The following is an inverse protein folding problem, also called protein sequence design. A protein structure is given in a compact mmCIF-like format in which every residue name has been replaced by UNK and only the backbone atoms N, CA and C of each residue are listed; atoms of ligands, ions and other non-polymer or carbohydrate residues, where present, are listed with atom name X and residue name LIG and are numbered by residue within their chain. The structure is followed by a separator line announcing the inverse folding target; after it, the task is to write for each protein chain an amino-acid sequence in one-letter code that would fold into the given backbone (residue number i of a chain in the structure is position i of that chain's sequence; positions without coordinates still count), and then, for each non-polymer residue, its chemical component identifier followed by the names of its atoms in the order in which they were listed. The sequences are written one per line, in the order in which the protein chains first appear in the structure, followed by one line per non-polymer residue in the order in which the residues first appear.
data_IF_221516072733
#
_entry.id   IF_221516072733
#
_cell.length_a   1.000
_cell.length_b   1.000
_cell.length_c   1.000
_cell.angle_alpha   90.00
_cell.angle_beta   90.00
_cell.angle_gamma   90.00
#
_symmetry.space_group_name_H-M   'P 1'
#
loop_
_entity.id
_entity.type
_entity.pdbx_description
1 polymer ?
#
# COMPACT_ATOMS: atom_id res chain seq x y z
N UNK A 1 51.37 11.29 -63.50
CA UNK A 1 50.97 10.79 -62.77
C UNK A 1 50.31 10.87 -61.79
N UNK A 2 49.50 9.79 -61.77
CA UNK A 2 48.12 10.43 -60.75
C UNK A 2 48.02 10.03 -59.66
N UNK A 3 47.79 11.22 -58.85
CA UNK A 3 48.16 11.34 -57.55
C UNK A 3 46.51 10.41 -56.63
N UNK A 4 46.68 9.32 -56.60
CA UNK A 4 45.69 8.92 -55.92
C UNK A 4 45.08 9.16 -54.39
N UNK A 5 44.49 10.43 -54.13
CA UNK A 5 44.32 10.84 -52.58
C UNK A 5 43.14 10.16 -51.80
N UNK A 6 43.56 9.27 -51.35
CA UNK A 6 42.89 8.37 -50.18
C UNK A 6 42.29 8.95 -49.10
N UNK A 7 40.85 8.45 -49.53
CA UNK A 7 39.41 8.74 -48.82
C UNK A 7 39.18 8.53 -47.75
N UNK A 8 40.26 8.44 -46.93
CA UNK A 8 40.14 7.91 -45.53
C UNK A 8 39.68 8.79 -44.04
N UNK A 9 39.86 10.13 -44.59
CA UNK A 9 39.58 11.32 -43.63
C UNK A 9 37.77 11.07 -43.17
N UNK A 10 36.80 10.76 -44.21
CA UNK A 10 35.46 10.73 -44.30
C UNK A 10 35.12 9.67 -43.22
N UNK A 11 35.50 8.62 -43.36
CA UNK A 11 34.95 7.57 -42.36
C UNK A 11 34.95 7.70 -40.50
N UNK A 12 36.02 8.62 -40.38
CA UNK A 12 36.10 8.55 -39.29
C UNK A 12 35.00 9.36 -38.07
N UNK A 13 34.38 11.12 -39.13
CA UNK A 13 33.34 11.89 -38.96
C UNK A 13 32.03 11.10 -38.45
N UNK A 14 31.84 10.21 -39.67
CA UNK A 14 30.46 9.13 -39.18
C UNK A 14 30.85 7.91 -37.84
N UNK A 15 31.90 7.22 -37.69
CA UNK A 15 31.84 6.26 -37.32
C UNK A 15 31.74 7.09 -35.29
N UNK A 16 32.38 8.72 -35.43
CA UNK A 16 32.50 9.24 -34.19
C UNK A 16 30.47 10.02 -33.50
N UNK A 17 30.25 10.16 -34.98
CA UNK A 17 28.85 10.97 -34.81
C UNK A 17 27.50 9.73 -34.40
N UNK A 18 27.82 8.73 -35.06
CA UNK A 18 26.93 7.37 -35.11
C UNK A 18 27.16 6.61 -33.40
N UNK A 19 28.52 7.02 -32.90
CA UNK A 19 28.70 6.86 -31.37
C UNK A 19 27.93 7.58 -30.43
N UNK A 20 27.57 8.91 -30.62
CA UNK A 20 27.35 9.89 -29.80
C UNK A 20 25.35 9.77 -29.82
N UNK A 21 25.44 9.36 -31.04
CA UNK A 21 23.54 8.82 -31.10
C UNK A 21 23.42 7.67 -30.56
N UNK A 22 23.82 6.78 -30.12
CA UNK A 22 23.98 5.54 -29.44
C UNK A 22 23.95 5.72 -28.48
N UNK A 23 25.16 6.72 -27.55
CA UNK A 23 24.61 7.02 -26.46
C UNK A 23 23.92 8.02 -25.82
N UNK A 24 23.29 8.70 -26.94
CA UNK A 24 22.14 9.64 -26.23
C UNK A 24 20.68 8.63 -26.11
N UNK A 25 20.74 7.65 -27.00
CA UNK A 25 19.55 7.27 -27.30
C UNK A 25 19.47 5.90 -25.82
N UNK A 26 20.48 5.17 -25.17
CA UNK A 26 20.87 4.68 -24.32
C UNK A 26 20.34 5.31 -22.67
N UNK A 27 21.06 6.79 -23.11
CA UNK A 27 20.20 7.43 -21.88
C UNK A 27 19.14 7.99 -22.03
N UNK A 28 18.32 8.38 -22.86
CA UNK A 28 17.29 8.77 -22.84
C UNK A 28 16.21 7.52 -22.80
N UNK A 29 16.92 6.08 -23.34
CA UNK A 29 15.87 4.61 -23.00
C UNK A 29 16.10 4.85 -21.21
N UNK A 30 16.94 4.84 -20.84
CA UNK A 30 17.41 4.70 -18.85
C UNK A 30 16.26 5.43 -18.24
N UNK A 31 16.28 7.10 -19.00
CA UNK A 31 15.51 7.88 -18.51
C UNK A 31 13.92 7.87 -18.93
N UNK A 32 14.22 7.18 -19.76
CA UNK A 32 12.11 6.72 -20.04
C UNK A 32 11.71 5.13 -19.72
N UNK A 33 12.60 4.53 -18.54
CA UNK A 33 12.14 3.91 -18.04
C UNK A 33 11.12 4.99 -16.55
N UNK A 34 10.43 5.15 -16.90
CA UNK A 34 9.36 5.91 -15.96
C UNK A 34 9.02 5.10 -14.87
N UNK A 35 8.94 5.35 -13.85
CA UNK A 35 7.95 4.98 -12.70
C UNK A 35 7.00 4.46 -13.21
N UNK A 36 6.17 3.37 -13.38
CA UNK A 36 5.60 2.46 -14.32
C UNK A 36 4.49 2.78 -13.24
N UNK A 37 3.09 3.94 -12.87
CA UNK A 37 2.31 4.08 -12.07
C UNK A 37 1.76 2.44 -11.77
N UNK A 38 1.57 2.04 -10.84
CA UNK A 38 0.94 0.48 -10.38
C UNK A 38 -0.56 1.14 -10.32
N UNK A 39 -1.46 0.83 -10.75
CA UNK A 39 -2.65 0.93 -11.05
C UNK A 39 -3.31 -0.21 -10.07
N UNK A 40 -3.80 0.08 -8.74
CA UNK A 40 -4.98 -0.78 -7.68
C UNK A 40 -5.46 -0.77 -8.34
N UNK A 41 -6.24 -2.13 -8.22
CA UNK A 41 -7.73 -2.43 -8.37
C UNK A 41 -8.39 -2.74 -7.04
N UNK A 42 -8.99 -2.23 -6.84
CA UNK A 42 -10.20 -2.49 -5.49
C UNK A 42 -10.37 -3.59 -5.74
N UNK A 43 -9.98 -4.83 -4.57
CA UNK A 43 -10.88 -5.91 -4.90
C UNK A 43 -12.27 -6.26 -4.54
N UNK A 44 -13.12 -6.20 -5.21
CA UNK A 44 -14.21 -6.84 -5.24
C UNK A 44 -14.48 -8.02 -5.25
N UNK A 45 -15.52 -8.55 -4.03
CA UNK A 45 -16.05 -9.81 -3.76
C UNK A 45 -14.74 -10.89 -3.08
N UNK A 46 -14.29 -10.43 -2.30
CA UNK A 46 -13.18 -11.04 -1.86
C UNK A 46 -13.92 -12.26 -0.62
N UNK A 47 -13.15 -12.89 -0.03
CA UNK A 47 -13.57 -13.68 1.07
C UNK A 47 -12.31 -14.03 1.38
N UNK A 48 -12.64 -14.24 3.53
CA UNK A 48 -12.25 -14.65 4.34
C UNK A 48 -12.83 -15.94 4.91
N UNK A 49 -11.85 -16.99 4.75
CA UNK A 49 -11.96 -18.40 4.63
C UNK A 49 -11.69 -18.88 6.21
N UNK A 50 -12.83 -18.39 7.33
CA UNK A 50 -12.13 -18.86 8.52
C UNK A 50 -12.16 -20.24 8.86
N UNK A 51 -13.16 -20.82 8.46
CA UNK A 51 -12.74 -22.91 8.89
C UNK A 51 -11.73 -23.05 8.34
N UNK A 52 -10.66 -22.86 8.00
CA UNK A 52 -9.25 -23.01 7.55
C UNK A 52 -9.40 -23.31 8.85
N UNK A 53 -9.15 -22.08 9.96
CA UNK A 53 -9.02 -22.54 11.36
C UNK A 53 -9.39 -23.42 12.40
N UNK A 54 -10.22 -22.91 12.29
CA UNK A 54 -11.67 -23.92 13.12
C UNK A 54 -12.92 -24.08 11.95
N UNK A 55 -13.49 -25.48 11.98
CA UNK A 55 -14.38 -25.64 11.44
C UNK A 55 -15.96 -24.84 11.90
N UNK A 56 -15.71 -24.59 12.32
CA UNK A 56 -17.00 -24.33 13.51
C UNK A 56 -16.46 -22.72 12.90
N UNK A 57 -15.99 -22.19 12.69
CA UNK A 57 -15.90 -20.66 12.36
C UNK A 57 -16.73 -20.18 10.64
N UNK A 58 -17.59 -19.42 10.89
CA UNK A 58 -18.70 -18.90 9.63
C UNK A 58 -17.29 -18.04 8.80
N UNK A 59 -17.78 -18.51 7.13
CA UNK A 59 -16.39 -17.86 6.52
C UNK A 59 -17.02 -16.30 6.34
N UNK A 60 -16.47 -15.43 5.63
CA UNK A 60 -17.26 -14.31 5.30
C UNK A 60 -16.68 -14.69 3.82
N UNK A 61 -17.80 -13.91 2.89
CA UNK A 61 -17.80 -14.20 1.25
C UNK A 61 -18.76 -13.20 1.18
N UNK A 62 -17.91 -12.69 -0.38
CA UNK A 62 -18.65 -11.38 -0.52
C UNK A 62 -18.32 -10.14 -0.23
N UNK A 63 -17.15 -10.00 0.60
CA UNK A 63 -16.81 -8.57 1.53
C UNK A 63 -16.37 -7.60 0.16
N UNK A 64 -17.15 -6.65 0.35
CA UNK A 64 -16.62 -5.36 -0.21
C UNK A 64 -16.00 -4.73 1.29
N UNK A 65 -16.35 -4.50 2.01
CA UNK A 65 -15.30 -3.64 3.01
C UNK A 65 -15.19 -4.10 4.46
N UNK A 66 -14.56 -4.11 5.13
CA UNK A 66 -14.45 -4.43 6.99
C UNK A 66 -14.81 -3.25 7.73
N UNK A 67 -15.82 -3.31 8.87
CA UNK A 67 -15.66 -2.59 9.77
C UNK A 67 -14.87 -2.66 11.01
N UNK A 68 -13.96 -1.75 11.23
CA UNK A 68 -12.42 -1.70 12.22
C UNK A 68 -12.66 -0.73 13.32
N UNK A 69 -12.55 -0.60 14.76
CA UNK A 69 -12.94 0.12 15.49
C UNK A 69 -11.93 0.24 16.58
N UNK A 70 -11.60 0.37 17.46
CA UNK A 70 -10.68 0.53 18.49
C UNK A 70 -9.60 1.75 18.78
N UNK A 71 -8.66 1.65 19.33
CA UNK A 71 -7.33 3.06 19.54
C UNK A 71 -6.33 3.03 18.84
N UNK A 72 -5.69 4.21 18.39
CA UNK A 72 -3.86 4.43 18.31
C UNK A 72 -3.51 5.44 19.25
N UNK A 73 -2.81 5.11 19.81
CA UNK A 73 -1.37 5.84 20.11
C UNK A 73 -0.33 6.77 19.76
N UNK A 74 0.02 8.03 19.44
CA UNK A 74 0.87 8.97 19.06
C UNK A 74 1.73 9.05 20.30
N UNK A 75 3.16 8.62 20.29
CA UNK A 75 3.89 9.22 20.69
C UNK A 75 4.87 10.13 19.82
N UNK A 76 4.96 11.68 20.39
CA UNK A 76 6.01 12.59 19.43
C UNK A 76 7.09 12.82 20.09
N UNK A 77 8.30 12.87 19.33
CA UNK A 77 9.52 13.29 19.66
C UNK A 77 9.70 14.27 20.49
N UNK A 78 8.72 15.51 20.31
CA UNK A 78 8.89 16.78 20.76
C UNK A 78 7.91 17.27 20.69
N UNK A 79 7.27 18.69 21.09
CA UNK A 79 6.12 19.44 21.04
C UNK A 79 5.49 19.46 19.07
N UNK A 80 4.52 19.39 18.79
CA UNK A 80 3.75 20.06 17.59
C UNK A 80 4.30 19.95 17.06
N UNK A 81 4.93 20.11 15.88
CA UNK A 81 5.27 20.49 14.09
C UNK A 81 6.14 20.38 13.77
N UNK A 82 5.79 20.72 12.43
CA UNK A 82 6.48 20.08 11.26
C UNK A 82 7.92 19.55 11.71
N UNK A 83 8.05 18.64 10.90
CA UNK A 83 9.49 17.75 10.57
C UNK A 83 9.52 17.08 11.81
N UNK A 84 8.65 16.72 13.10
CA UNK A 84 8.31 16.24 14.59
C UNK A 84 8.47 15.12 14.04
N UNK A 85 8.93 14.26 14.57
CA UNK A 85 8.91 12.68 14.40
C UNK A 85 7.72 12.11 15.45
N UNK A 86 7.42 10.87 15.05
CA UNK A 86 6.20 10.14 15.73
C UNK A 86 6.57 8.72 15.92
N UNK A 87 6.38 8.20 16.84
CA UNK A 87 6.01 6.59 16.91
C UNK A 87 4.34 6.26 17.06
N UNK A 88 3.47 5.12 16.55
CA UNK A 88 2.39 4.68 16.65
C UNK A 88 2.48 3.14 16.92
N UNK A 89 1.69 2.87 18.18
CA UNK A 89 0.90 1.67 18.47
C UNK A 89 -0.73 1.70 18.13
N UNK A 90 -1.19 0.73 17.29
CA UNK A 90 -2.78 1.03 17.47
C UNK A 90 -3.18 -0.60 17.63
N UNK A 91 -4.31 -1.16 18.24
CA UNK A 91 -5.61 -1.94 18.06
C UNK A 91 -7.00 -1.68 17.87
N UNK A 92 -6.98 -2.12 16.75
CA UNK A 92 -8.33 -2.30 16.24
C UNK A 92 -8.90 -3.66 15.77
N UNK A 93 -10.18 -3.27 16.57
CA UNK A 93 -10.99 -4.61 16.25
C UNK A 93 -11.61 -4.70 15.08
N UNK A 94 -11.31 -5.68 14.40
CA UNK A 94 -12.31 -6.55 13.09
C UNK A 94 -14.00 -6.14 13.71
N UNK A 95 -14.84 -5.86 13.49
CA UNK A 95 -15.95 -6.05 14.30
C UNK A 95 -17.12 -6.76 13.68
N UNK A 96 -16.83 -6.31 11.87
CA UNK A 96 -17.99 -6.87 11.01
C UNK A 96 -17.87 -6.73 9.76
N UNK A 97 -18.25 -6.97 8.66
CA UNK A 97 -17.79 -6.92 7.28
C UNK A 97 -18.95 -6.11 6.59
N UNK A 98 -19.19 -5.84 5.62
CA UNK A 98 -20.26 -5.47 4.42
C UNK A 98 -20.25 -6.18 3.29
N UNK A 99 -21.10 -6.60 2.95
CA UNK A 99 -21.12 -7.18 1.42
C UNK A 99 -21.25 -6.28 0.41
N UNK A 100 -20.65 -6.93 -0.87
CA UNK A 100 -21.11 -6.41 -2.35
C UNK A 100 -22.56 -6.41 -2.20
N UNK A 101 -23.32 -5.34 -2.53
CA UNK A 101 -24.66 -4.72 -3.20
C UNK A 101 -25.70 -4.84 -1.89
N UNK A 102 -24.82 -5.29 -0.45
CA UNK A 102 -26.03 -5.46 0.99
C UNK A 102 -25.07 -3.86 1.41
N UNK A 103 -26.59 -3.36 2.26
CA UNK A 103 -26.51 -1.90 3.18
C UNK A 103 -25.67 -2.20 4.27
N UNK A 104 -25.61 -3.36 4.84
CA UNK A 104 -25.70 -3.83 6.38
C UNK A 104 -24.41 -4.69 6.60
N UNK A 105 -23.90 -4.29 7.62
CA UNK A 105 -22.97 -5.05 8.33
C UNK A 105 -23.08 -6.20 8.95
N UNK A 106 -22.37 -7.32 8.39
CA UNK A 106 -22.59 -8.68 8.75
C UNK A 106 -21.32 -8.91 10.14
N UNK A 107 -21.85 -9.11 11.28
CA UNK A 107 -20.49 -9.46 12.39
C UNK A 107 -19.65 -11.00 12.23
N UNK A 108 -18.93 -11.27 12.53
CA UNK A 108 -18.07 -12.54 12.05
C UNK A 108 -18.68 -13.36 13.26
N UNK A 109 -19.04 -14.75 12.94
CA UNK A 109 -18.93 -15.89 13.71
C UNK A 109 -17.73 -16.49 13.69
N UNK A 110 -17.41 -16.16 15.27
CA UNK A 110 -15.69 -16.82 15.58
C UNK A 110 -16.16 -17.18 17.13
N UNK A 111 -17.20 -17.32 17.68
CA UNK A 111 -17.25 -17.85 18.95
C UNK A 111 -16.87 -16.72 20.07
N UNK A 112 -15.96 -17.49 21.23
CA UNK A 112 -15.58 -16.16 22.15
C UNK A 112 -13.96 -15.31 21.67
N UNK A 113 -13.81 -15.22 20.50
CA UNK A 113 -12.50 -14.98 19.88
C UNK A 113 -12.52 -13.76 18.94
N UNK A 114 -12.02 -12.61 18.83
CA UNK A 114 -12.09 -11.50 17.73
C UNK A 114 -11.09 -11.55 16.65
N UNK A 115 -11.19 -10.80 15.88
CA UNK A 115 -10.36 -10.73 14.68
C UNK A 115 -9.83 -9.00 15.21
N UNK A 116 -8.40 -8.65 15.27
CA UNK A 116 -7.98 -7.70 15.24
C UNK A 116 -6.48 -7.47 14.39
N UNK A 117 -6.37 -6.41 13.96
CA UNK A 117 -4.99 -5.41 13.44
C UNK A 117 -4.62 -4.65 14.50
N UNK A 118 -3.16 -4.96 14.49
CA UNK A 118 -2.39 -4.49 15.40
C UNK A 118 -1.02 -3.84 15.22
N UNK A 119 -1.09 -2.62 15.08
CA UNK A 119 0.20 -2.07 15.06
C UNK A 119 1.37 -1.95 15.97
N UNK A 120 2.41 -1.80 15.50
CA UNK A 120 3.51 -1.78 16.80
C UNK A 120 4.71 -1.23 15.71
N UNK A 121 4.88 -0.02 16.87
CA UNK A 121 6.18 0.22 16.37
C UNK A 121 6.25 0.78 14.75
N UNK A 122 5.16 1.72 14.15
CA UNK A 122 4.98 2.48 13.03
C UNK A 122 5.99 3.91 13.63
N UNK A 123 6.22 4.41 12.23
CA UNK A 123 6.87 5.31 12.96
C UNK A 123 6.66 6.59 11.42
N UNK A 124 6.45 7.77 11.37
CA UNK A 124 6.51 8.80 10.79
C UNK A 124 6.98 9.91 11.04
N UNK A 125 6.13 11.19 10.26
CA UNK A 125 6.46 12.67 10.92
C UNK A 125 5.22 13.37 10.06
N UNK A 126 5.00 14.68 11.57
CA UNK A 126 4.16 16.17 10.78
C UNK A 126 4.74 16.58 9.79
N UNK A 127 3.92 16.69 8.44
CA UNK A 127 4.67 17.37 7.74
C UNK A 127 3.90 18.65 7.31
N UNK A 128 2.79 18.49 8.10
CA UNK A 128 2.51 20.15 7.98
C UNK A 128 1.83 20.21 9.67
N UNK A 129 1.77 21.45 9.93
CA UNK A 129 1.69 21.73 11.51
C UNK A 129 0.81 23.29 11.79
N UNK A 130 -0.37 23.17 11.57
CA UNK A 130 -1.40 24.78 11.54
C UNK A 130 -1.23 25.19 13.02
N UNK A 131 -2.51 26.53 13.00
CA UNK A 131 -3.23 26.60 14.18
C UNK A 131 -4.40 25.73 14.13
N UNK A 132 -5.06 25.49 13.05
CA UNK A 132 -6.19 24.54 13.61
C UNK A 132 -6.05 23.17 12.50
N UNK A 133 -5.01 22.68 11.97
CA UNK A 133 -5.17 21.35 11.01
C UNK A 133 -3.54 20.89 11.51
N UNK A 134 -3.22 19.51 10.97
CA UNK A 134 -2.26 19.13 10.90
C UNK A 134 -2.29 17.73 10.04
N UNK A 135 -1.57 17.93 9.22
CA UNK A 135 -1.22 16.17 8.48
C UNK A 135 0.77 15.81 8.88
N UNK A 136 -0.02 14.26 8.47
CA UNK A 136 1.26 13.58 8.81
C UNK A 136 1.33 12.26 7.95
N UNK A 137 2.52 12.00 7.90
CA UNK A 137 2.97 10.70 6.96
C UNK A 137 3.75 9.69 7.60
N UNK A 138 3.36 8.45 7.68
CA UNK A 138 3.91 7.16 8.12
C UNK A 138 5.71 7.24 6.88
N UNK A 139 6.59 6.26 7.53
CA UNK A 139 7.70 5.75 6.99
C UNK A 139 7.68 4.56 6.56
N UNK A 140 7.58 3.86 5.12
CA UNK A 140 7.64 2.91 4.59
C UNK A 140 8.40 1.74 5.63
N UNK A 141 7.58 0.68 5.24
CA UNK A 141 8.37 -0.45 5.92
C UNK A 141 8.89 -0.16 7.46
N UNK A 142 8.36 0.88 8.37
CA UNK A 142 8.40 1.12 9.86
C UNK A 142 7.56 0.50 10.53
N UNK A 143 7.93 -0.70 11.44
CA UNK A 143 7.11 -0.98 12.31
C UNK A 143 6.56 -2.50 11.85
N UNK A 144 5.55 -3.01 12.26
CA UNK A 144 4.94 -4.16 12.31
C UNK A 144 3.39 -4.02 12.54
N UNK A 145 2.58 -4.31 10.91
CA UNK A 145 1.18 -4.08 11.34
C UNK A 145 0.59 -6.09 10.83
N UNK A 146 0.14 -6.49 12.05
CA UNK A 146 -0.24 -7.54 12.31
C UNK A 146 -1.62 -7.96 11.75
N UNK A 147 -2.68 -8.92 11.21
CA UNK A 147 -4.05 -9.51 11.52
C UNK A 147 -3.99 -10.74 12.87
N UNK A 148 -4.70 -10.25 13.60
CA UNK A 148 -5.04 -11.67 14.77
C UNK A 148 -6.43 -12.23 14.70
N UNK A 149 -6.31 -13.31 14.86
CA UNK A 149 -7.11 -14.07 15.48
C UNK A 149 -7.06 -14.83 17.12
N UNK A 150 -8.27 -14.34 18.10
CA UNK A 150 -7.58 -14.89 19.09
C UNK A 150 -8.59 -14.23 20.24
N UNK A 151 -8.26 -14.14 21.62
CA UNK A 151 -9.27 -13.06 22.84
C UNK A 151 -8.40 -12.10 22.99
N UNK A 152 -7.70 -11.51 22.31
CA UNK A 152 -7.09 -10.29 22.87
C UNK A 152 -5.72 -10.40 23.26
N UNK A 153 -5.39 -11.42 23.45
CA UNK A 153 -3.88 -11.76 24.07
C UNK A 153 -2.88 -12.13 23.08
N UNK A 154 -2.07 -10.56 22.61
CA UNK A 154 -1.32 -10.72 21.02
C UNK A 154 -0.59 -12.32 21.71
N UNK A 155 0.35 -12.36 22.57
CA UNK A 155 1.16 -13.56 23.16
C UNK A 155 0.62 -15.18 22.81
N UNK A 156 -0.73 -14.83 22.81
CA UNK A 156 -1.02 -16.60 22.61
C UNK A 156 -2.03 -16.71 21.45
N UNK A 157 -2.30 -15.49 20.38
CA UNK A 157 -3.10 -15.16 19.83
C UNK A 157 -2.61 -15.82 18.42
N UNK A 158 -3.37 -16.65 16.98
CA UNK A 158 -2.82 -16.86 16.10
C UNK A 158 -3.02 -15.55 14.91
N UNK A 159 -1.62 -15.46 14.64
CA UNK A 159 -1.84 -14.78 13.29
C UNK A 159 -1.91 -14.91 12.01
N UNK A 160 -2.94 -13.99 11.08
CA UNK A 160 -3.71 -14.18 10.31
C UNK A 160 -2.91 -13.92 8.86
N UNK A 161 -2.17 -12.58 8.80
CA UNK A 161 -1.48 -12.00 7.95
C UNK A 161 -0.71 -10.68 8.66
N UNK A 162 0.30 -10.47 8.02
CA UNK A 162 1.65 -9.34 8.47
C UNK A 162 1.42 -8.75 7.28
N UNK A 163 1.61 -7.50 7.32
CA UNK A 163 1.54 -6.39 6.70
C UNK A 163 2.54 -5.23 7.14
N UNK A 164 2.70 -4.71 5.62
CA UNK A 164 4.20 -3.42 5.92
C UNK A 164 3.08 -2.22 5.07
N UNK A 165 3.67 -1.08 5.84
CA UNK A 165 3.19 0.27 5.76
C UNK A 165 3.98 0.79 4.41
N UNK A 166 2.98 0.93 2.93
CA UNK A 166 3.61 1.27 1.69
C UNK A 166 3.77 2.88 1.27
N UNK A 167 4.42 3.75 1.10
CA UNK A 167 4.43 4.99 0.45
C UNK A 167 3.33 5.48 0.09
N UNK A 168 2.70 6.83 1.00
CA UNK A 168 1.36 7.54 0.77
C UNK A 168 0.11 7.56 1.59
N UNK A 169 0.84 6.83 3.06
CA UNK A 169 0.22 6.26 3.84
C UNK A 169 0.15 7.59 5.20
N UNK A 170 -0.68 8.08 5.39
CA UNK A 170 -0.84 9.32 6.33
C UNK A 170 -2.14 9.72 6.68
N UNK A 171 -2.21 10.78 7.36
CA UNK A 171 -3.27 11.56 7.57
C UNK A 171 -3.60 13.11 7.99
N UNK A 172 -5.04 13.43 8.42
CA UNK A 172 -4.74 15.04 8.60
C UNK A 172 -5.87 14.71 9.73
N UNK A 173 -5.71 15.78 10.34
CA UNK A 173 -6.71 16.37 11.77
C UNK A 173 -6.76 17.68 11.93
N UNK A 174 -7.84 18.08 12.78
CA UNK A 174 -7.58 19.22 13.47
C UNK A 174 -6.77 19.48 14.85
N UNK A 175 -6.59 20.53 14.94
CA UNK A 175 -5.41 20.59 16.10
C UNK A 175 -6.42 20.91 16.96
N UNK A 176 -5.76 20.42 18.32
CA UNK A 176 -6.51 19.75 19.57
C UNK A 176 -6.52 21.23 20.44
N UNK A 177 -6.25 22.17 19.98
CA UNK A 177 -6.39 24.07 20.67
C UNK A 177 -7.51 23.98 21.60
N UNK A 178 -8.36 23.24 22.47
CA UNK A 178 -9.19 23.26 23.24
C UNK A 178 -10.61 23.01 22.94
N UNK A 179 -11.00 22.73 21.57
CA UNK A 179 -12.28 22.74 21.16
C UNK A 179 -12.61 20.82 21.75
N UNK A 180 -14.03 20.58 21.93
CA UNK A 180 -15.05 19.47 22.37
C UNK A 180 -14.61 18.52 20.76
N UNK A 181 -13.93 17.85 20.94
CA UNK A 181 -13.79 16.69 19.63
C UNK A 181 -12.82 16.65 18.31
N UNK A 182 -12.00 17.86 18.44
CA UNK A 182 -11.68 17.27 16.81
C UNK A 182 -11.45 16.14 15.94
N UNK A 183 -12.06 16.30 14.81
CA UNK A 183 -11.86 15.30 14.19
C UNK A 183 -10.62 15.59 12.95
N UNK A 184 -10.54 14.10 12.27
CA UNK A 184 -9.31 13.88 11.74
C UNK A 184 -9.69 11.95 10.69
N UNK A 185 -8.95 12.59 9.67
CA UNK A 185 -8.69 11.42 8.48
C UNK A 185 -7.67 10.31 8.85
N UNK A 186 -7.40 9.43 8.85
CA UNK A 186 -6.48 8.94 8.54
C UNK A 186 -6.29 7.66 7.27
N UNK A 187 -5.53 7.20 6.34
CA UNK A 187 -5.63 6.58 5.19
C UNK A 187 -4.29 5.42 5.69
N UNK A 188 -4.47 4.34 6.00
CA UNK A 188 -3.11 3.40 5.91
C UNK A 188 -3.21 2.59 5.15
N UNK A 189 -2.23 2.46 3.82
CA UNK A 189 -2.19 1.48 2.81
C UNK A 189 -0.96 0.86 3.29
N UNK A 190 -1.60 -0.65 3.37
CA UNK A 190 -0.20 -1.88 3.34
C UNK A 190 -0.31 -2.76 2.74
N UNK A 191 0.82 -3.20 2.42
CA UNK A 191 0.74 -4.60 1.52
C UNK A 191 1.14 -5.88 2.63
N UNK A 192 0.57 -6.58 1.94
CA UNK A 192 0.40 -8.03 2.54
C UNK A 192 2.27 -8.15 2.43
N UNK A 193 2.78 -8.78 3.41
CA UNK A 193 3.97 -9.40 3.75
C UNK A 193 3.65 -11.21 3.36
N UNK A 194 2.76 -11.28 4.08
CA UNK A 194 2.57 -13.04 4.59
C UNK A 194 0.95 -12.75 4.78
N UNK A 195 0.63 -14.34 4.77
CA UNK A 195 -1.08 -14.21 4.62
C UNK A 195 -1.32 -15.84 5.41
N UNK A 196 -2.03 -16.10 5.99
CA UNK A 196 -2.47 -17.85 6.25
C UNK A 196 -2.72 -18.44 5.07
N UNK A 197 -2.45 -19.57 4.50
CA UNK A 197 -2.91 -20.05 2.93
C UNK A 197 -4.05 -20.03 2.94
N UNK A 198 -4.63 -20.06 2.02
CA UNK A 198 -6.84 -20.34 1.55
C UNK A 198 -7.27 -19.27 2.51
N UNK A 199 -6.75 -18.77 3.35
CA UNK A 199 -7.39 -17.70 4.50
C UNK A 199 -8.10 -16.52 3.17
N UNK A 200 -7.62 -15.68 2.54
CA UNK A 200 -7.83 -14.46 1.91
C UNK A 200 -7.95 -14.54 0.03
N UNK A 201 -9.22 -15.08 -0.01
CA UNK A 201 -9.23 -15.50 -1.51
C UNK A 201 -10.10 -14.26 -1.76
N UNK A 202 -9.65 -14.07 -3.54
CA UNK A 202 -10.67 -13.35 -4.15
C UNK A 202 -11.92 -14.04 -4.71
N UNK A 203 -12.86 -13.34 -5.94
CA UNK A 203 -14.43 -14.51 -5.51
C UNK A 203 -14.14 -15.36 -6.65
N UNK A 204 -13.10 -15.32 -7.52
CA UNK A 204 -12.22 -16.54 -8.37
C UNK A 204 -11.36 -17.69 -7.73
N UNK A 205 -11.29 -17.71 -6.16
CA UNK A 205 -10.47 -18.67 -5.58
C UNK A 205 -9.11 -18.27 -5.66
N UNK A 206 -8.29 -17.09 -5.78
CA UNK A 206 -7.25 -16.93 -6.07
C UNK A 206 -6.73 -16.36 -4.40
N UNK A 207 -5.83 -17.58 -3.98
CA UNK A 207 -4.97 -16.70 -2.20
C UNK A 207 -4.07 -15.41 -3.22
N UNK A 208 -4.57 -14.33 -2.17
CA UNK A 208 -3.66 -13.06 -2.17
C UNK A 208 -2.92 -12.70 -1.07
N UNK A 209 -3.00 -13.87 0.14
CA UNK A 209 -2.14 -13.40 1.32
C UNK A 209 -1.13 -12.82 1.11
N UNK A 210 -0.44 -13.38 -0.24
CA UNK A 210 1.22 -12.72 -0.15
C UNK A 210 1.47 -12.05 -1.53
N UNK A 211 0.10 -11.23 -1.96
CA UNK A 211 0.09 -10.73 -2.81
C UNK A 211 -0.82 -9.34 -2.80
N UNK A 212 -1.64 -9.17 -2.01
CA UNK A 212 -2.43 -8.12 -1.70
C UNK A 212 -2.06 -6.65 -1.16
N UNK A 213 -2.83 -5.84 -1.25
CA UNK A 213 -2.49 -4.76 -0.44
C UNK A 213 -4.04 -4.24 0.01
N UNK A 214 -3.83 -3.98 1.54
CA UNK A 214 -4.94 -4.02 2.29
C UNK A 214 -4.81 -2.21 2.40
N UNK A 215 -6.27 -1.44 1.97
CA UNK A 215 -6.48 0.05 2.53
C UNK A 215 -7.40 -0.27 3.71
N UNK A 216 -6.61 0.69 4.51
CA UNK A 216 -7.55 0.89 5.88
C UNK A 216 -7.45 2.62 5.61
N UNK A 217 -8.83 3.15 5.25
CA UNK A 217 -9.51 4.69 5.39
C UNK A 217 -9.87 4.80 6.51
N UNK A 218 -10.15 5.79 7.49
CA UNK A 218 -10.62 5.95 8.39
C UNK A 218 -10.94 7.41 9.29
N UNK A 219 -12.24 7.38 9.81
CA UNK A 219 -12.14 8.83 10.50
C UNK A 219 -12.23 8.84 11.79
N UNK A 220 -11.65 9.16 12.27
CA UNK A 220 -10.78 9.60 13.88
C UNK A 220 -11.26 10.63 14.44
N UNK A 221 -11.57 10.85 15.95
CA UNK A 221 -12.06 11.23 17.24
C UNK A 221 -10.63 11.23 17.72
N UNK A 222 -10.07 12.63 17.49
CA UNK A 222 -8.55 12.91 18.25
C UNK A 222 -8.59 13.43 19.90
N UNK A 223 -7.74 12.87 20.50
CA UNK A 223 -7.75 13.60 22.07
C UNK A 223 -6.35 13.40 22.52
N UNK A 224 -6.22 14.71 22.92
CA UNK A 224 -4.59 15.02 23.88
C UNK A 224 -4.82 14.17 25.14
N UNK A 225 -3.57 13.61 25.27
CA UNK A 225 -3.47 12.71 26.13
C UNK A 225 -2.54 13.41 27.65
N UNK A 226 -1.78 14.39 26.96
CA UNK A 226 -0.85 15.39 27.25
C UNK A 226 0.11 15.70 26.59
N UNK A 227 1.77 16.56 27.30
CA UNK A 227 2.29 16.69 26.13
C UNK A 227 3.15 15.24 25.44
N UNK A 228 2.69 15.59 24.35
CA UNK A 228 3.23 14.82 23.12
C UNK A 228 3.19 13.59 22.69
N UNK A 229 1.69 13.12 23.54
CA UNK A 229 0.95 12.31 23.45
C UNK A 229 -1.00 12.57 22.43
N UNK A 230 -1.17 11.91 21.38
CA UNK A 230 -2.41 11.72 20.97
C UNK A 230 -2.79 10.32 20.99
N UNK A 231 -4.27 10.71 21.27
CA UNK A 231 -4.82 8.93 21.12
C UNK A 231 -5.93 9.46 20.17
N UNK A 232 -6.09 8.87 19.28
CA UNK A 232 -7.08 8.27 17.97
C UNK A 232 -8.20 7.32 18.48
N UNK A 233 -9.49 7.98 18.45
CA UNK A 233 -10.50 6.74 18.11
C UNK A 233 -10.85 6.37 16.82
N UNK A 234 -10.40 5.55 16.45
CA UNK A 234 -10.68 4.87 15.02
C UNK A 234 -12.04 4.38 14.70
N UNK A 235 -12.97 4.71 13.81
CA UNK A 235 -13.88 4.37 13.49
C UNK A 235 -13.59 4.21 12.00
N UNK A 236 -13.66 2.70 11.07
CA UNK A 236 -13.19 3.10 9.72
C UNK A 236 -13.87 2.08 9.24
N UNK A 237 -14.05 2.52 7.72
CA UNK A 237 -14.51 1.15 6.46
C UNK A 237 -13.09 0.97 5.45
N UNK A 238 -12.79 -0.46 6.21
CA UNK A 238 -11.10 -0.60 5.17
C UNK A 238 -11.62 -1.52 4.05
N UNK A 239 -11.09 -1.51 3.20
CA UNK A 239 -11.31 -2.00 1.46
C UNK A 239 -10.03 -2.35 1.30
N UNK A 240 -10.08 -3.80 0.22
CA UNK A 240 -8.81 -4.10 0.11
C UNK A 240 -8.69 -4.22 -1.21
N UNK A 241 -7.33 -3.86 -2.07
CA UNK A 241 -6.88 -4.06 -3.23
C UNK A 241 -5.91 -5.09 -3.32
N UNK A 242 -5.58 -5.17 -4.97
CA UNK A 242 -4.71 -5.87 -5.51
C UNK A 242 -3.88 -5.33 -6.27
N UNK A 243 -2.70 -5.37 -6.67
CA UNK A 243 -2.14 -5.13 -8.12
C UNK A 243 -2.58 -6.21 -9.13
N UNK A 244 -3.53 -5.11 -10.27
CA UNK A 244 -3.61 -5.80 -11.92
C UNK A 244 -2.50 -5.36 -12.04
N UNK A 245 -1.67 -6.48 -12.92
CA UNK A 245 -0.44 -5.50 -14.22
C UNK A 245 -1.72 -5.15 -15.37
N UNK A 246 -0.96 -4.07 -15.46
CA UNK A 246 -1.59 -2.94 -16.79
C UNK A 246 -1.77 -3.26 -17.80
N UNK A 247 -2.90 -2.90 -18.79
CA UNK A 247 -2.55 -3.53 -20.10
C UNK A 247 -1.41 -2.69 -20.80
N UNK A 248 -0.29 -1.76 -20.00
CA UNK A 248 0.23 -0.64 -20.78
C UNK A 248 1.66 -1.86 -20.89
N UNK A 249 1.64 -2.54 -19.92
CA UNK A 249 2.99 -3.51 -20.20
C UNK A 249 2.93 -4.34 -20.82
N UNK A 250 1.81 -5.21 -21.21
CA UNK A 250 0.95 -6.21 -22.38
C UNK A 250 1.41 -4.93 -24.26
N UNK A 251 1.00 -4.09 -24.09
CA UNK A 251 1.26 -2.85 -25.07
C UNK A 251 2.92 -3.01 -25.43
N UNK A 252 3.32 -2.32 -23.96
CA UNK A 252 5.00 -2.32 -24.09
C UNK A 252 5.82 -3.88 -24.36
N UNK A 253 5.59 -4.94 -24.30
CA UNK A 253 6.14 -5.88 -24.48
C UNK A 253 5.38 -6.53 -26.09
N UNK A 254 3.66 -5.62 -26.40
CA UNK A 254 3.97 -6.40 -27.39
C UNK A 254 4.51 -4.82 -28.79
N UNK A 255 4.81 -3.37 -28.34
CA UNK A 255 5.94 -2.90 -29.10
C UNK A 255 7.57 -3.27 -29.33
N UNK A 256 7.97 -3.81 -28.31
CA UNK A 256 9.23 -4.36 -28.55
C UNK A 256 9.00 -5.40 -29.39
N UNK A 257 8.04 -6.42 -29.17
CA UNK A 257 8.41 -7.43 -30.27
C UNK A 257 8.28 -7.22 -31.53
N UNK A 258 7.21 -6.14 -31.95
CA UNK A 258 7.22 -5.40 -33.29
C UNK A 258 8.28 -4.69 -33.77
N UNK A 259 9.23 -3.98 -32.81
CA UNK A 259 10.50 -3.41 -33.01
C UNK A 259 11.36 -3.89 -33.26
N UNK A 260 11.73 -5.60 -32.81
CA UNK A 260 12.62 -6.76 -32.65
C UNK A 260 12.46 -7.48 -33.86
N UNK A 261 11.02 -7.40 -34.10
CA UNK A 261 10.54 -8.18 -36.15
C UNK A 261 11.23 -7.13 -36.70
N UNK A 262 10.91 -5.88 -36.73
CA UNK A 262 11.28 -5.16 -37.89
C UNK A 262 12.82 -4.82 -38.02
N UNK A 263 13.38 -5.07 -36.75
CA UNK A 263 15.01 -4.83 -36.66
C UNK A 263 15.08 -6.10 -37.33
N UNK A 264 15.20 -7.42 -37.40
CA UNK A 264 15.17 -8.36 -38.06
C UNK A 264 15.24 -8.60 -39.12
N UNK A 265 14.09 -8.11 -39.65
CA UNK A 265 14.08 -7.82 -40.95
C UNK A 265 14.84 -7.10 -41.81
N UNK A 266 15.41 -6.22 -41.16
CA UNK A 266 16.19 -4.95 -41.60
C UNK A 266 18.19 -5.74 -41.92
N UNK A 267 17.84 -6.61 -41.37
CA UNK A 267 18.83 -7.65 -41.17
C UNK A 267 19.20 -8.31 -41.99
N UNK A 268 18.11 -9.07 -42.76
CA UNK A 268 18.02 -10.16 -44.27
C UNK A 268 18.40 -9.02 -45.25
N UNK A 269 18.02 -8.04 -45.62
CA UNK A 269 18.58 -7.33 -46.75
C UNK A 269 20.06 -6.38 -46.91
#
# INVERSE_FOLDING_TARGET
MIKMTTNKVQNGKVVKRMKRMVAVFVVMMMLAIGSQAQAYTILDNWSMNLSTIKPAYSNATNIDRLIVQGTATLQLSGAPAAGVTFTEDARLQIAAYVKEGEGFATPFSIGPNFLYIEALGLAGEITNYGATSYQYMFYPGVGTINVYLGTGAPATDTILASLSVIPGSGGQGAVMDGGVGPSGTTGLDALFLSGLPGLWTTGSGFDFGTYGIALLDSINTVKALGQNQLQFTISSQGEVNTVVPEPSTFVLIGAGLVGLGLAARRRMK
#
